data_IF_358853397323
#
_entry.id   IF_358853397323
#
_cell.length_a   1.000
_cell.length_b   1.000
_cell.length_c   1.000
_cell.angle_alpha   90.00
_cell.angle_beta   90.00
_cell.angle_gamma   90.00
#
_symmetry.space_group_name_H-M   'P 1'
#
loop_
_entity.id
_entity.type
_entity.pdbx_description
1 polymer ?
#
# COMPACT_ATOMS: atom_id res chain seq x y z
N UNK A 1 -13.96 3.24 8.51
CA UNK A 1 -12.82 3.28 8.30
C UNK A 1 -11.54 3.09 9.25
N UNK A 2 -12.08 3.30 10.56
CA UNK A 2 -11.36 2.94 11.87
C UNK A 2 -11.06 1.67 11.68
N UNK A 3 -11.44 0.06 11.34
CA UNK A 3 -10.80 -1.21 11.64
C UNK A 3 -10.29 -1.24 10.05
N UNK A 4 -10.44 -0.61 9.35
CA UNK A 4 -9.12 -1.33 8.04
C UNK A 4 -7.73 -0.41 8.27
N UNK A 5 -7.61 0.62 9.19
CA UNK A 5 -6.24 1.41 9.50
C UNK A 5 -5.58 0.49 10.58
N UNK A 6 -6.29 0.19 11.46
CA UNK A 6 -6.15 -0.92 12.86
C UNK A 6 -5.51 -1.89 12.41
N UNK A 7 -5.91 -2.41 11.22
CA UNK A 7 -5.93 -3.78 11.10
C UNK A 7 -4.41 -3.63 10.37
N UNK A 8 -4.56 -2.91 9.69
CA UNK A 8 -2.97 -2.95 8.61
C UNK A 8 -2.12 -2.23 9.62
N UNK A 9 -2.36 -1.47 10.78
CA UNK A 9 -1.19 -1.39 11.81
C UNK A 9 -1.02 -2.36 12.07
N UNK A 10 -1.94 -3.28 12.66
CA UNK A 10 -1.47 -4.87 13.55
C UNK A 10 -0.60 -5.60 12.39
N UNK A 11 -1.38 -5.12 11.21
CA UNK A 11 -0.34 -6.24 10.51
C UNK A 11 1.15 -5.91 10.40
N UNK A 12 1.69 -4.65 10.40
CA UNK A 12 2.37 -4.02 9.89
C UNK A 12 3.40 -4.38 11.28
N UNK A 13 2.82 -4.58 12.81
CA UNK A 13 3.20 -4.20 14.12
C UNK A 13 3.79 -5.87 13.66
N UNK A 14 3.41 -6.70 12.64
CA UNK A 14 3.45 -8.29 12.91
C UNK A 14 2.56 -9.20 14.14
N UNK A 15 1.57 -8.28 14.22
CA UNK A 15 0.33 -9.04 14.87
C UNK A 15 -0.56 -10.03 13.70
N UNK A 16 -1.05 -10.79 14.69
CA UNK A 16 -2.30 -11.64 13.76
C UNK A 16 -3.73 -11.01 13.90
N UNK A 17 -3.80 -10.73 12.08
CA UNK A 17 -5.22 -10.12 12.58
C UNK A 17 -6.06 -11.13 11.59
N UNK A 18 -7.52 -11.63 12.07
CA UNK A 18 -8.28 -12.65 11.16
C UNK A 18 -7.73 -13.67 11.19
N UNK A 19 -6.64 -14.56 12.01
CA UNK A 19 -6.13 -15.68 11.77
C UNK A 19 -5.42 -15.95 10.44
N UNK A 20 -4.75 -14.94 9.75
CA UNK A 20 -4.13 -14.62 8.83
C UNK A 20 -2.29 -14.10 9.11
N UNK A 21 -1.59 -15.68 8.68
CA UNK A 21 0.10 -14.95 9.64
C UNK A 21 0.55 -13.63 9.02
N UNK A 22 1.47 -13.38 10.26
CA UNK A 22 1.91 -11.40 10.52
C UNK A 22 2.29 -11.65 9.40
N UNK A 23 2.41 -10.46 8.73
CA UNK A 23 3.71 -10.37 7.60
C UNK A 23 4.54 -9.47 8.06
N UNK A 24 5.84 -10.63 8.11
CA UNK A 24 6.97 -9.86 8.98
C UNK A 24 7.85 -9.00 7.89
N UNK A 25 7.79 -9.08 6.64
CA UNK A 25 8.41 -8.08 5.26
C UNK A 25 7.87 -7.17 4.95
N UNK A 26 8.37 -6.35 5.23
CA UNK A 26 6.94 -4.83 4.94
C UNK A 26 8.21 -4.69 3.27
N UNK A 27 9.30 -5.28 3.01
CA UNK A 27 9.22 -5.41 1.51
C UNK A 27 8.87 -5.78 0.37
N UNK A 28 7.27 -6.54 1.09
CA UNK A 28 6.36 -7.14 -0.18
C UNK A 28 5.75 -6.01 -0.37
N UNK A 29 5.56 -4.77 0.36
CA UNK A 29 4.47 -3.96 0.02
C UNK A 29 5.84 -3.12 -0.65
N UNK A 30 7.14 -3.10 -0.82
CA UNK A 30 7.80 -2.12 -1.73
C UNK A 30 7.19 -1.93 -3.24
N UNK A 31 6.51 -1.22 -3.71
CA UNK A 31 6.42 -0.83 -5.11
C UNK A 31 7.13 0.62 -5.55
N UNK A 32 7.90 0.70 -6.51
CA UNK A 32 8.79 1.28 -6.74
C UNK A 32 8.23 1.51 -8.41
N UNK A 33 8.36 3.04 -8.95
CA UNK A 33 8.08 3.58 -10.02
C UNK A 33 8.77 2.43 -11.33
N UNK A 34 9.78 1.91 -10.84
CA UNK A 34 10.58 1.40 -11.46
C UNK A 34 10.18 -0.10 -11.82
N UNK A 35 9.60 -0.74 -10.71
CA UNK A 35 8.81 -2.02 -10.56
C UNK A 35 7.46 -2.36 -11.25
N UNK A 36 7.20 -0.97 -11.19
CA UNK A 36 5.62 -0.69 -11.82
C UNK A 36 5.31 -0.46 -13.41
N UNK A 37 6.46 0.26 -13.48
CA UNK A 37 7.22 -0.09 -15.15
C UNK A 37 7.65 -1.25 -15.93
N UNK A 38 8.11 -2.18 -15.34
CA UNK A 38 8.50 -3.47 -15.67
C UNK A 38 7.33 -4.21 -15.29
N UNK A 39 6.42 -4.11 -14.61
CA UNK A 39 5.60 -5.32 -14.27
C UNK A 39 3.90 -4.70 -15.05
N UNK A 40 3.56 -3.75 -15.05
CA UNK A 40 2.61 -3.09 -15.41
C UNK A 40 3.00 -1.66 -16.65
N UNK A 41 3.55 -2.67 -17.94
CA UNK A 41 3.85 -1.29 -19.04
C UNK A 41 3.19 -0.49 -19.68
N UNK A 42 1.68 -0.85 -19.77
CA UNK A 42 0.96 -0.13 -20.37
C UNK A 42 -0.12 0.55 -19.33
N UNK A 43 0.33 -0.06 -18.16
CA UNK A 43 -0.50 0.88 -17.32
C UNK A 43 0.48 2.27 -16.42
N UNK A 44 1.56 2.34 -16.40
CA UNK A 44 2.59 3.20 -16.07
C UNK A 44 1.76 4.73 -15.42
N UNK A 45 1.59 5.08 -16.50
CA UNK A 45 1.17 6.70 -16.76
C UNK A 45 -0.43 6.65 -16.03
N UNK A 46 -1.29 5.21 -16.02
CA UNK A 46 -2.94 5.64 -14.85
C UNK A 46 -1.85 5.08 -13.44
N UNK A 47 -1.37 4.39 -13.31
CA UNK A 47 -0.85 4.17 -12.05
C UNK A 47 -0.20 4.75 -11.29
N UNK A 48 0.49 5.84 -11.99
CA UNK A 48 1.26 7.07 -11.27
C UNK A 48 0.20 7.95 -10.94
N UNK A 49 -0.36 8.26 -11.70
CA UNK A 49 -1.30 8.95 -11.49
C UNK A 49 -2.31 8.47 -10.61
N UNK A 50 -2.48 7.40 -10.20
CA UNK A 50 -3.27 6.85 -8.95
C UNK A 50 -2.78 6.76 -7.91
N UNK A 51 -1.45 6.57 -7.85
CA UNK A 51 -0.38 7.16 -6.67
C UNK A 51 -0.96 8.64 -6.26
N UNK A 52 -0.33 10.01 -7.14
CA UNK A 52 0.05 11.16 -7.20
C UNK A 52 -1.36 11.34 -6.41
N UNK A 53 -2.52 11.06 -6.86
CA UNK A 53 -4.00 11.50 -6.86
C UNK A 53 -4.26 11.38 -5.14
N UNK A 54 -3.63 9.40 -4.70
CA UNK A 54 -4.00 9.36 -3.32
C UNK A 54 -2.77 10.07 -2.71
N UNK A 55 -1.77 10.30 -2.64
CA UNK A 55 -1.23 10.73 -1.48
C UNK A 55 -1.91 11.90 -0.88
N UNK A 56 -2.06 12.82 -2.71
CA UNK A 56 -2.93 14.25 -2.29
C UNK A 56 -3.91 14.26 -1.43
N UNK A 57 -4.83 12.55 -1.59
CA UNK A 57 -6.03 13.08 -0.87
C UNK A 57 -5.79 12.82 0.95
N UNK A 58 -4.20 12.13 1.07
CA UNK A 58 -4.13 11.49 2.21
C UNK A 58 -4.09 12.67 2.96
N UNK A 59 -3.03 13.65 2.44
CA UNK A 59 -2.34 14.66 2.80
C UNK A 59 -3.30 15.98 3.18
N UNK A 60 -4.24 15.82 2.68
CA UNK A 60 -5.55 16.96 2.39
C UNK A 60 -7.18 16.22 3.13
N UNK A 61 -6.59 14.99 4.11
CA UNK A 61 -7.29 14.56 4.65
C UNK A 61 -6.77 14.45 6.83
N UNK A 62 -5.79 14.58 6.57
CA UNK A 62 -5.45 15.11 7.83
C UNK A 62 -5.13 16.99 7.86
#
# INVERSE_FOLDING_TARGET
>A
MLNAEANVQAILEGEEVGGQPAFKQQECFNMTTESLAKEYPLYIYSLTKLIENSEDRIEKAD
#
